data_IF_282191994550
#
_entry.id   IF_282191994550
#
_cell.length_a   1.000
_cell.length_b   1.000
_cell.length_c   1.000
_cell.angle_alpha   90.00
_cell.angle_beta   90.00
_cell.angle_gamma   90.00
#
_symmetry.space_group_name_H-M   'P 1'
#
loop_
_entity.id
_entity.type
_entity.pdbx_description
1 polymer ?
#
# COMPACT_ATOMS: atom_id res chain seq x y z
N UNK A 1 9.06 -29.44 46.98
CA UNK A 1 8.66 -28.83 46.27
C UNK A 1 8.19 -29.94 44.61
N UNK A 2 7.84 -30.75 44.12
CA UNK A 2 7.77 -31.72 43.64
C UNK A 2 8.53 -30.98 41.69
N UNK A 3 9.28 -31.79 41.36
CA UNK A 3 10.22 -31.26 40.07
C UNK A 3 8.84 -31.23 39.22
N UNK A 4 8.04 -32.42 39.00
CA UNK A 4 7.12 -32.93 38.45
C UNK A 4 6.14 -31.63 38.11
N UNK A 5 5.68 -30.86 39.10
CA UNK A 5 4.79 -30.03 39.48
C UNK A 5 5.45 -29.20 38.42
N UNK A 6 6.69 -28.81 38.83
CA UNK A 6 7.38 -27.64 37.77
C UNK A 6 7.55 -27.63 36.43
N UNK A 7 7.45 -28.87 36.03
CA UNK A 7 7.63 -29.26 34.73
C UNK A 7 6.83 -29.17 34.00
N UNK A 8 5.79 -29.39 34.10
CA UNK A 8 3.82 -29.46 33.65
C UNK A 8 3.32 -28.08 33.57
N UNK A 9 3.65 -27.02 34.48
CA UNK A 9 3.80 -25.66 34.70
C UNK A 9 4.64 -25.00 33.76
N UNK A 10 5.92 -25.42 33.26
CA UNK A 10 6.42 -24.16 32.10
C UNK A 10 6.17 -24.93 30.77
N UNK A 11 5.52 -26.25 30.45
CA UNK A 11 5.19 -26.70 29.26
C UNK A 11 3.96 -26.06 28.95
N UNK A 12 2.72 -25.98 30.16
CA UNK A 12 1.52 -24.85 29.88
C UNK A 12 1.67 -23.85 29.71
N UNK A 13 2.48 -23.22 30.16
CA UNK A 13 3.16 -21.38 30.03
C UNK A 13 3.73 -21.58 28.81
N UNK A 14 4.65 -22.02 28.24
CA UNK A 14 5.11 -22.09 26.54
C UNK A 14 4.03 -22.15 25.54
N UNK A 15 3.17 -23.37 25.49
CA UNK A 15 1.97 -23.35 25.14
C UNK A 15 0.98 -22.16 24.83
N UNK A 16 0.41 -21.42 25.70
CA UNK A 16 0.12 -20.05 26.12
C UNK A 16 0.53 -19.36 25.73
N UNK A 17 1.83 -18.91 26.05
CA UNK A 17 3.03 -18.11 24.88
C UNK A 17 3.13 -18.08 23.55
N UNK A 18 3.08 -19.44 23.33
CA UNK A 18 3.09 -20.01 21.56
C UNK A 18 1.89 -19.07 20.89
N UNK A 19 0.32 -19.37 21.79
CA UNK A 19 -0.92 -18.77 21.12
C UNK A 19 -1.19 -17.26 21.22
N UNK A 20 -0.77 -16.88 22.56
CA UNK A 20 -1.12 -15.59 22.62
C UNK A 20 -0.01 -14.25 21.89
N UNK A 21 1.16 -14.89 21.80
CA UNK A 21 2.31 -14.24 20.82
C UNK A 21 2.20 -14.67 19.78
N UNK A 22 1.60 -15.84 18.88
CA UNK A 22 1.34 -15.71 17.34
C UNK A 22 1.23 -14.66 17.18
N UNK A 23 2.46 -13.88 16.06
CA UNK A 23 2.09 -13.04 14.78
C UNK A 23 0.67 -13.16 14.09
N UNK A 24 -0.61 -12.61 13.86
CA UNK A 24 -1.47 -12.93 13.45
C UNK A 24 -0.83 -13.06 11.80
N UNK A 25 -1.37 -14.01 11.22
CA UNK A 25 -0.81 -14.40 10.26
C UNK A 25 -0.98 -13.04 9.26
N UNK A 26 -0.73 -12.52 8.84
CA UNK A 26 -1.60 -11.36 7.71
C UNK A 26 -1.45 -12.38 6.38
N UNK A 27 -2.98 -12.01 6.26
CA UNK A 27 -3.96 -12.53 4.64
C UNK A 27 -2.64 -12.34 3.65
N UNK A 28 -2.17 -13.86 3.66
CA UNK A 28 -1.20 -13.41 2.03
C UNK A 28 -2.25 -13.36 0.89
N UNK A 29 -1.16 -11.69 0.84
CA UNK A 29 -1.74 -10.85 -0.98
C UNK A 29 -2.49 -12.47 -1.56
N UNK A 30 -3.64 -11.88 -2.59
CA UNK A 30 -4.26 -13.02 -3.49
C UNK A 30 -2.87 -13.17 -4.01
N UNK A 31 -2.44 -14.20 -4.33
CA UNK A 31 -1.40 -14.01 -5.53
C UNK A 31 -2.37 -13.71 -7.10
N UNK A 32 -2.04 -12.86 -7.53
CA UNK A 32 -2.44 -12.82 -9.05
C UNK A 32 -2.56 -14.07 -10.07
N UNK A 33 -4.21 -14.58 -10.49
CA UNK A 33 -4.20 -15.30 -11.40
C UNK A 33 -3.04 -15.41 -12.34
N UNK A 34 -2.20 -16.73 -12.58
CA UNK A 34 -1.57 -16.70 -13.41
C UNK A 34 -2.14 -17.12 -14.66
N UNK A 35 -2.58 -15.91 -14.82
CA UNK A 35 -3.12 -15.60 -16.39
C UNK A 35 -2.07 -15.19 -17.38
N UNK A 36 -2.34 -15.61 -18.25
CA UNK A 36 -1.33 -15.19 -19.61
C UNK A 36 -1.30 -13.72 -19.77
N UNK A 37 -0.61 -12.62 -19.01
CA UNK A 37 -0.25 -11.64 -19.39
C UNK A 37 -1.04 -10.77 -20.93
N UNK A 38 -0.91 -11.69 -21.94
CA UNK A 38 -1.25 -11.96 -23.23
C UNK A 38 -3.26 -11.67 -23.17
N UNK A 39 -3.51 -12.13 -22.31
CA UNK A 39 -4.86 -12.00 -22.50
C UNK A 39 -5.49 -10.84 -21.90
N UNK A 40 -4.72 -9.75 -21.93
CA UNK A 40 -5.08 -8.40 -21.54
C UNK A 40 -4.10 -7.40 -22.24
N UNK A 41 -3.78 -8.03 -23.43
CA UNK A 41 -3.73 -7.14 -24.59
C UNK A 41 -2.00 -7.40 -25.03
N UNK A 42 -1.41 -7.03 -26.17
CA UNK A 42 -0.09 -7.29 -26.46
C UNK A 42 0.88 -6.56 -25.67
N UNK A 43 0.29 -5.45 -24.86
CA UNK A 43 1.47 -4.47 -24.26
C UNK A 43 1.33 -4.45 -22.45
N UNK A 44 0.78 -5.71 -22.37
CA UNK A 44 0.18 -5.51 -20.61
C UNK A 44 1.94 -6.18 -19.91
N UNK A 45 2.60 -7.01 -20.53
CA UNK A 45 3.90 -6.72 -20.35
C UNK A 45 4.79 -5.46 -19.95
N UNK A 46 4.83 -4.39 -20.86
CA UNK A 46 5.25 -3.02 -20.70
C UNK A 46 4.09 -2.55 -19.11
N UNK A 47 2.92 -2.86 -19.05
CA UNK A 47 2.30 -2.09 -18.08
C UNK A 47 2.50 -2.59 -16.92
N UNK A 48 2.95 -4.31 -16.91
CA UNK A 48 3.70 -4.84 -15.35
C UNK A 48 4.34 -4.01 -15.31
N UNK A 49 5.88 -3.63 -16.03
CA UNK A 49 7.03 -3.30 -15.74
C UNK A 49 6.24 -1.51 -15.30
N UNK A 50 5.86 -1.05 -16.14
CA UNK A 50 5.60 0.54 -15.57
C UNK A 50 4.96 0.29 -14.15
N UNK A 51 3.93 -0.70 -13.86
CA UNK A 51 3.55 -0.57 -12.28
C UNK A 51 4.54 -0.94 -11.12
N UNK A 52 5.82 -1.44 -11.24
CA UNK A 52 7.01 -1.79 -11.00
C UNK A 52 7.77 -0.07 -10.90
N UNK A 53 7.80 0.39 -11.76
CA UNK A 53 8.98 1.95 -11.86
C UNK A 53 7.36 2.63 -11.17
N UNK A 54 6.11 2.48 -11.19
CA UNK A 54 5.33 3.33 -10.57
C UNK A 54 5.25 2.81 -9.26
N UNK A 55 5.67 2.38 -8.34
CA UNK A 55 6.12 1.70 -6.71
C UNK A 55 7.16 1.60 -6.53
N UNK A 56 7.91 1.88 -7.09
CA UNK A 56 9.84 2.40 -6.93
C UNK A 56 9.66 4.28 -6.69
N UNK A 57 8.79 4.69 -7.95
CA UNK A 57 8.71 5.92 -7.38
C UNK A 57 7.88 6.27 -6.52
N UNK A 58 6.86 6.10 -5.74
CA UNK A 58 5.99 6.13 -4.50
C UNK A 58 7.17 5.59 -3.52
N UNK A 59 7.46 4.69 -3.00
CA UNK A 59 8.71 4.20 -2.22
C UNK A 59 9.41 5.56 -1.84
N UNK A 60 10.32 6.01 -3.08
CA UNK A 60 11.11 6.81 -3.10
C UNK A 60 10.70 8.28 -2.65
N UNK A 61 9.57 8.84 -2.97
CA UNK A 61 8.78 9.59 -2.39
C UNK A 61 8.95 9.59 -0.63
N UNK A 62 7.97 8.39 -0.62
CA UNK A 62 7.23 8.23 1.16
C UNK A 62 9.09 7.90 1.80
N UNK A 63 9.41 7.64 1.23
CA UNK A 63 11.23 8.19 1.78
C UNK A 63 11.72 8.88 1.88
N UNK A 64 11.87 9.74 1.52
CA UNK A 64 12.09 11.28 1.38
C UNK A 64 12.28 11.58 3.07
N UNK A 65 13.28 12.84 3.36
CA UNK A 65 13.29 13.00 4.71
C UNK A 65 12.06 13.78 5.25
N UNK A 66 11.41 14.03 6.62
CA UNK A 66 10.37 14.28 6.30
C UNK A 66 10.16 16.19 6.60
N UNK A 67 10.97 16.29 6.76
CA UNK A 67 11.05 18.28 6.50
C UNK A 67 11.33 18.54 5.14
N UNK A 68 11.43 18.11 4.50
CA UNK A 68 11.54 18.35 2.76
C UNK A 68 10.36 18.01 2.09
N UNK A 69 9.21 17.58 2.76
CA UNK A 69 7.93 16.96 2.10
C UNK A 69 7.24 18.50 2.09
N UNK A 70 7.77 19.68 2.92
CA UNK A 70 6.62 21.04 2.86
C UNK A 70 6.72 21.82 1.34
N UNK A 71 7.99 22.47 1.23
CA UNK A 71 7.84 23.52 0.14
C UNK A 71 9.24 23.08 -0.99
N UNK A 72 9.18 23.84 -1.88
CA UNK A 72 10.01 23.61 -3.08
C UNK A 72 9.97 22.51 -4.05
N UNK A 73 11.11 22.17 -4.43
CA UNK A 73 11.06 21.12 -5.43
C UNK A 73 10.92 19.53 -5.02
N UNK A 74 11.60 19.54 -3.60
CA UNK A 74 11.41 18.02 -3.05
C UNK A 74 9.68 18.24 -2.40
N UNK A 75 9.24 19.33 -2.53
CA UNK A 75 7.80 19.30 -2.00
C UNK A 75 6.93 18.24 -3.29
N UNK A 76 7.54 19.19 -4.87
CA UNK A 76 7.08 18.49 -5.96
C UNK A 76 7.37 17.27 -6.23
N UNK A 77 8.35 17.13 -6.42
CA UNK A 77 8.78 15.17 -6.62
C UNK A 77 8.10 14.61 -5.33
N UNK A 78 7.97 14.85 -4.04
CA UNK A 78 6.76 13.84 -3.23
C UNK A 78 5.78 13.82 -3.69
N UNK A 79 5.03 15.11 -4.18
CA UNK A 79 3.87 15.14 -4.50
C UNK A 79 3.63 14.56 -5.65
N UNK A 80 4.45 14.37 -6.85
CA UNK A 80 4.93 13.67 -8.45
C UNK A 80 4.74 12.18 -7.98
N UNK A 81 5.16 12.00 -7.39
CA UNK A 81 5.62 10.47 -6.85
C UNK A 81 4.68 9.48 -6.64
N UNK A 82 3.07 10.30 -5.77
CA UNK A 82 2.46 9.91 -5.36
C UNK A 82 1.35 9.92 -6.40
N UNK A 83 1.53 11.12 -6.95
CA UNK A 83 0.07 11.28 -8.08
C UNK A 83 0.77 10.51 -9.26
N UNK A 84 2.10 10.06 -9.58
CA UNK A 84 2.03 9.08 -10.48
C UNK A 84 1.70 7.94 -10.29
N UNK A 85 1.61 7.25 -8.72
CA UNK A 85 1.43 5.81 -8.20
C UNK A 85 -0.38 6.12 -8.25
N UNK A 86 -1.10 6.67 -7.63
CA UNK A 86 -2.09 6.71 -7.39
C UNK A 86 -3.27 7.14 -8.75
N UNK A 87 -2.80 7.82 -9.80
CA UNK A 87 -3.21 7.56 -10.58
C UNK A 87 -3.15 6.89 -11.69
N UNK A 88 -2.43 6.09 -12.04
CA UNK A 88 -2.25 5.00 -12.73
C UNK A 88 -2.83 3.94 -12.05
N UNK A 89 -2.96 3.63 -11.14
CA UNK A 89 -3.38 2.65 -10.00
C UNK A 89 -5.64 3.09 -10.07
N UNK A 90 -5.60 4.11 -9.84
CA UNK A 90 -7.11 4.62 -10.32
C UNK A 90 -7.26 4.29 -11.80
N UNK A 91 -6.71 4.69 -13.08
CA UNK A 91 -7.38 4.99 -14.26
C UNK A 91 -7.08 3.04 -14.23
N UNK A 92 -6.56 2.05 -13.90
CA UNK A 92 -6.47 0.76 -14.60
C UNK A 92 -7.18 0.09 -13.71
N UNK A 93 -7.98 0.36 -12.38
CA UNK A 93 -8.43 -0.09 -11.25
C UNK A 93 -10.43 0.23 -12.20
N UNK A 94 -10.41 1.25 -12.91
CA UNK A 94 -11.46 1.68 -13.79
C UNK A 94 -11.84 1.03 -15.04
N UNK A 95 -10.51 1.13 -16.27
CA UNK A 95 -10.61 0.91 -17.36
C UNK A 95 -10.36 -0.90 -17.72
N UNK A 96 -9.64 -1.36 -16.35
CA UNK A 96 -9.73 -3.03 -16.94
C UNK A 96 -11.31 -3.89 -16.41
N UNK A 97 -11.83 -3.49 -15.96
CA UNK A 97 -13.34 -4.31 -15.72
C UNK A 97 -14.48 -3.56 -16.94
N UNK A 98 -13.94 -2.30 -17.72
CA UNK A 98 -14.60 -1.47 -18.72
C UNK A 98 -14.47 -3.06 -20.09
N UNK A 99 -12.79 -2.58 -20.04
CA UNK A 99 -12.36 -3.58 -21.14
C UNK A 99 -12.63 -4.93 -21.52
N UNK A 100 -12.40 -5.86 -19.64
CA UNK A 100 -12.51 -7.22 -20.19
C UNK A 100 -13.55 -7.65 -18.83
N UNK A 101 -14.23 -6.86 -18.36
CA UNK A 101 -15.25 -7.67 -17.68
C UNK A 101 -15.02 -8.07 -16.05
N UNK A 102 -15.37 -8.80 -15.51
CA UNK A 102 -15.10 -9.58 -14.38
C UNK A 102 -13.30 -10.15 -14.43
N UNK A 103 -13.15 -10.69 -15.76
CA UNK A 103 -11.64 -11.18 -15.35
C UNK A 103 -11.07 -9.83 -15.51
N UNK A 104 -11.06 -8.93 -15.87
CA UNK A 104 -9.95 -7.62 -15.84
C UNK A 104 -10.28 -7.01 -14.56
N UNK A 105 -11.65 -7.18 -13.94
CA UNK A 105 -11.51 -6.63 -12.47
C UNK A 105 -10.73 -7.28 -11.50
N UNK A 106 -10.77 -8.99 -11.91
CA UNK A 106 -9.79 -10.06 -10.63
C UNK A 106 -8.52 -9.63 -10.83
N UNK A 107 -7.97 -9.56 -12.09
CA UNK A 107 -6.71 -9.44 -12.43
C UNK A 107 -5.90 -8.28 -11.84
N UNK A 108 -6.70 -7.06 -12.16
CA UNK A 108 -5.76 -5.91 -12.06
C UNK A 108 -5.92 -5.31 -10.16
N UNK A 109 -6.95 -5.85 -9.76
CA UNK A 109 -6.75 -6.05 -8.30
C UNK A 109 -5.99 -6.47 -7.49
N UNK A 110 -5.70 -8.07 -8.49
CA UNK A 110 -4.46 -8.78 -7.77
C UNK A 110 -2.84 -8.12 -8.23
N UNK A 111 -3.04 -7.56 -9.50
CA UNK A 111 -1.57 -6.35 -9.76
C UNK A 111 -1.48 -5.12 -8.39
N UNK A 112 -2.36 -5.10 -7.96
CA UNK A 112 -2.16 -3.57 -7.06
C UNK A 112 -2.59 -4.05 -5.92
N UNK A 113 -2.64 -5.22 -5.15
CA UNK A 113 -2.75 -5.79 -4.20
C UNK A 113 -1.17 -6.43 -3.41
N UNK A 114 -0.34 -5.96 -4.02
CA UNK A 114 1.24 -6.52 -3.54
C UNK A 114 1.77 -5.83 -2.33
N UNK A 115 2.74 -6.55 -1.89
CA UNK A 115 3.36 -6.23 -0.57
C UNK A 115 3.48 -4.85 -0.59
N UNK A 116 4.28 -4.54 -1.62
CA UNK A 116 4.70 -3.01 -1.69
C UNK A 116 3.49 -1.87 -1.66
N UNK A 117 2.50 -2.44 -2.35
CA UNK A 117 1.08 -1.82 -2.69
C UNK A 117 0.61 -1.34 -1.56
N UNK A 118 0.32 -2.65 -0.27
CA UNK A 118 0.45 -2.05 0.75
C UNK A 118 1.36 -1.65 1.85
N UNK A 119 2.17 -1.25 1.52
CA UNK A 119 3.45 -0.52 2.49
C UNK A 119 3.04 1.01 1.53
N UNK A 120 3.48 0.94 0.50
CA UNK A 120 2.48 2.85 0.04
C UNK A 120 1.52 3.17 1.01
N UNK A 121 -0.11 1.98 0.95
CA UNK A 121 -0.80 2.64 1.40
C UNK A 121 -0.28 2.87 2.76
N UNK A 122 0.16 2.22 3.61
CA UNK A 122 0.61 2.65 4.94
C UNK A 122 1.32 3.73 5.32
N UNK A 123 2.44 3.81 4.67
CA UNK A 123 3.21 5.19 4.61
C UNK A 123 2.56 6.32 4.18
N UNK A 124 1.29 6.22 2.92
CA UNK A 124 0.77 7.34 2.72
C UNK A 124 -0.43 7.93 3.97
N UNK A 125 -0.72 6.62 4.92
CA UNK A 125 -1.46 7.05 5.40
C UNK A 125 -1.10 7.74 6.85
N UNK A 126 0.60 7.37 7.13
CA UNK A 126 1.72 7.96 8.13
C UNK A 126 2.09 9.38 7.56
N UNK A 127 1.68 9.94 6.37
CA UNK A 127 2.41 11.03 5.85
C UNK A 127 1.03 11.72 6.37
N UNK A 128 -0.31 11.00 5.74
CA UNK A 128 -1.54 12.28 6.07
C UNK A 128 -2.02 12.11 7.85
N UNK A 129 -1.52 11.64 8.39
CA UNK A 129 -1.94 11.58 9.97
C UNK A 129 -0.97 12.67 10.34
N UNK A 130 0.37 12.72 9.73
CA UNK A 130 1.42 13.79 10.37
C UNK A 130 1.14 15.01 10.10
N UNK A 131 0.19 15.31 8.86
CA UNK A 131 0.29 16.53 7.86
C UNK A 131 1.34 17.18 6.97
N UNK A 132 1.65 15.96 6.79
CA UNK A 132 2.54 16.02 5.41
C UNK A 132 1.67 16.07 4.15
N UNK A 133 0.53 15.40 4.18
CA UNK A 133 0.11 14.93 2.80
C UNK A 133 -1.48 15.20 2.94
N UNK A 134 -2.31 16.22 1.79
CA UNK A 134 -3.87 16.25 1.99
C UNK A 134 -4.39 15.57 0.55
N UNK A 135 -5.48 14.66 0.45
CA UNK A 135 -5.95 14.61 -1.01
C UNK A 135 -5.98 15.38 -1.79
N UNK A 136 -6.33 16.23 -1.60
CA UNK A 136 -6.58 17.34 -2.28
C UNK A 136 -5.09 18.44 -3.00
N UNK A 137 -3.67 17.83 -2.45
CA UNK A 137 -2.66 18.36 -2.71
C UNK A 137 -2.51 16.88 -4.09
N UNK A 138 -2.94 16.42 -4.73
CA UNK A 138 -3.31 15.32 -5.80
C UNK A 138 -4.49 16.17 -6.72
N UNK A 139 -5.04 15.53 -8.17
CA UNK A 139 -5.32 15.16 -8.91
C UNK A 139 -5.69 14.49 -9.95
N UNK A 140 -6.72 14.60 -10.55
CA UNK A 140 -6.96 13.33 -12.13
C UNK A 140 -7.36 12.20 -11.54
N UNK A 141 -8.21 12.00 -10.33
CA UNK A 141 -8.69 10.89 -9.67
C UNK A 141 -7.58 10.09 -8.82
N UNK A 142 -6.36 10.54 -8.74
CA UNK A 142 -5.73 10.12 -7.73
C UNK A 142 -5.93 10.23 -6.16
N UNK A 143 -6.18 11.98 -6.48
CA UNK A 143 -7.01 12.23 -4.79
C UNK A 143 -7.90 11.37 -4.53
N UNK A 144 -9.01 10.71 -5.27
CA UNK A 144 -9.69 10.18 -4.69
C UNK A 144 -9.53 8.93 -4.29
N UNK A 145 -8.41 8.33 -4.52
CA UNK A 145 -7.97 7.17 -4.24
C UNK A 145 -7.17 7.01 -3.10
N UNK A 146 -6.41 8.54 -2.48
CA UNK A 146 -5.58 8.74 -1.72
C UNK A 146 -6.88 8.72 -0.70
N UNK A 147 -8.27 9.81 -0.63
CA UNK A 147 -9.12 9.71 -0.19
C UNK A 147 -9.72 8.28 0.34
N UNK A 148 -9.38 7.59 -0.42
CA UNK A 148 -9.97 6.00 0.21
C UNK A 148 -9.21 5.21 0.90
N UNK A 149 -7.93 5.57 0.93
CA UNK A 149 -6.34 5.25 1.77
C UNK A 149 -6.91 5.64 3.14
N UNK A 150 -7.01 6.93 3.17
CA UNK A 150 -7.11 7.59 4.39
C UNK A 150 -8.34 7.75 5.02
N UNK A 151 -9.25 7.03 4.72
CA UNK A 151 -10.83 7.57 5.00
C UNK A 151 -10.93 7.15 6.44
N UNK A 152 -10.04 6.47 7.02
CA UNK A 152 -9.98 5.91 8.42
C UNK A 152 -9.05 6.57 9.43
N UNK A 153 -8.11 7.33 8.56
CA UNK A 153 -6.93 8.19 9.45
C UNK A 153 -7.87 9.47 9.88
N UNK A 154 -7.00 9.60 11.13
CA UNK A 154 -7.15 11.19 11.79
C UNK A 154 -5.84 12.60 11.65
N UNK A 155 -5.93 13.30 11.36
CA UNK A 155 -4.82 14.32 11.26
C UNK A 155 -4.54 14.35 12.69
N UNK A 156 -3.26 14.06 13.33
CA UNK A 156 -2.78 14.63 14.46
C UNK A 156 -1.59 15.38 14.67
N UNK A 157 -1.12 15.39 13.37
CA UNK A 157 0.60 16.29 13.26
C UNK A 157 0.44 17.86 12.32
N UNK A 158 1.22 18.45 12.65
CA UNK A 158 1.39 19.84 11.74
C UNK A 158 2.50 19.98 10.65
N UNK A 159 2.54 18.79 10.33
CA UNK A 159 3.66 18.33 9.53
C UNK A 159 4.01 20.07 8.50
N UNK A 160 3.05 20.44 8.00
CA UNK A 160 3.57 21.39 6.78
C UNK A 160 2.73 22.51 7.23
N UNK A 161 2.17 22.91 8.45
CA UNK A 161 1.96 23.98 8.75
C UNK A 161 3.03 24.86 9.38
N UNK A 162 3.98 24.71 9.74
CA UNK A 162 5.15 25.21 10.03
C UNK A 162 5.62 26.83 9.07
#
# INVERSE_FOLDING_TARGET
MNRLGLILCAIVVWQIAAWAFAPAKQPEAPKAPQRDTRDFGPNEKYMVEGREKQRESAIRALEMPWGSRCSGDDRKQFISGLYEYYYHRNRQTESYPENFGKAGADYITAQWSTADDRRIDRLTQDAYAKGYLKPSDLTGGADKMVAKVVKNERVTGKGCQG
#
